data_IF_981859562142
#
_entry.id   IF_981859562142
#
_cell.length_a   1.000
_cell.length_b   1.000
_cell.length_c   1.000
_cell.angle_alpha   90.00
_cell.angle_beta   90.00
_cell.angle_gamma   90.00
#
_symmetry.space_group_name_H-M   'P 1'
#
loop_
_entity.id
_entity.type
_entity.pdbx_description
1 polymer ?
#
# COMPACT_ATOMS: atom_id res chain seq x y z
N UNK A 1 0.21 -16.76 33.43
CA UNK A 1 0.21 -16.97 32.09
C UNK A 1 0.25 -15.21 32.05
N UNK A 2 1.53 -15.33 31.49
CA UNK A 2 1.54 -13.05 31.01
C UNK A 2 0.32 -13.13 30.20
N UNK A 3 -0.40 -11.97 30.69
CA UNK A 3 -1.15 -12.17 29.33
C UNK A 3 -0.45 -11.20 28.19
N UNK A 4 -0.16 -11.83 27.13
CA UNK A 4 -0.10 -11.30 25.86
C UNK A 4 -0.70 -9.71 25.52
N UNK A 5 0.15 -8.45 26.03
CA UNK A 5 -1.01 -7.33 25.84
C UNK A 5 -1.24 -7.68 23.92
N UNK A 6 -2.10 -7.40 23.26
CA UNK A 6 -2.73 -7.25 22.77
C UNK A 6 -1.47 -5.76 21.19
N UNK A 7 -1.00 -6.48 20.64
CA UNK A 7 0.04 -6.12 20.41
C UNK A 7 -0.83 -4.83 19.14
N UNK A 8 -0.30 -3.21 19.02
CA UNK A 8 -1.22 -2.34 19.10
C UNK A 8 -0.26 -1.78 17.25
N UNK A 9 -0.99 -1.84 16.39
CA UNK A 9 -0.46 -0.95 15.46
C UNK A 9 -0.49 0.87 15.88
N UNK A 10 0.22 1.33 15.95
CA UNK A 10 0.33 2.52 15.73
C UNK A 10 1.40 3.47 14.77
N UNK A 11 1.72 4.75 14.99
CA UNK A 11 1.86 5.33 14.02
C UNK A 11 3.40 5.30 13.93
N UNK A 12 4.54 4.84 14.66
CA UNK A 12 5.70 4.08 14.53
C UNK A 12 5.90 3.27 13.56
N UNK A 13 4.84 2.22 13.66
CA UNK A 13 5.18 1.66 13.19
C UNK A 13 4.65 1.28 11.81
N UNK A 14 3.64 2.37 11.46
CA UNK A 14 3.43 3.06 9.96
C UNK A 14 4.85 3.68 9.32
N UNK A 15 5.36 4.30 10.33
CA UNK A 15 6.60 5.53 9.92
C UNK A 15 7.86 4.27 9.42
N UNK A 16 7.78 3.48 10.48
CA UNK A 16 8.58 2.33 9.89
C UNK A 16 8.32 1.22 8.55
N UNK A 17 6.92 1.22 8.39
CA UNK A 17 6.60 0.70 6.95
C UNK A 17 6.74 1.40 6.18
N UNK A 18 6.88 2.91 5.89
CA UNK A 18 7.10 3.83 5.25
C UNK A 18 8.40 4.18 4.79
N UNK A 19 9.48 4.15 5.75
CA UNK A 19 10.42 3.62 5.69
C UNK A 19 10.90 2.31 5.35
N UNK A 20 10.49 1.77 4.99
CA UNK A 20 10.19 -0.18 4.68
C UNK A 20 10.31 0.37 3.03
N UNK A 21 9.38 0.96 2.86
CA UNK A 21 8.84 1.09 1.51
C UNK A 21 9.58 1.67 0.53
N UNK A 22 10.23 2.89 1.21
CA UNK A 22 11.29 3.91 0.40
C UNK A 22 12.77 2.93 0.34
N UNK A 23 13.13 2.06 1.30
CA UNK A 23 14.37 1.42 1.21
C UNK A 23 14.25 0.41 0.42
N UNK A 24 13.13 -0.53 0.42
CA UNK A 24 13.20 -1.74 -0.40
C UNK A 24 12.25 -2.01 -0.83
N UNK A 25 10.98 -1.41 -0.84
CA UNK A 25 10.08 -1.18 -2.25
C UNK A 25 8.22 -2.22 -1.74
N UNK A 26 7.57 -2.06 -2.27
CA UNK A 26 6.62 -2.55 -2.29
C UNK A 26 7.02 -4.48 -2.64
N UNK A 27 6.80 -5.22 -1.93
CA UNK A 27 6.99 -6.78 -2.40
C UNK A 27 8.21 -7.45 -1.20
N UNK A 28 8.53 -6.18 -0.79
CA UNK A 28 10.04 -6.79 -0.26
C UNK A 28 9.56 -7.09 1.60
N UNK A 29 8.06 -6.94 1.83
CA UNK A 29 7.67 -7.20 3.01
C UNK A 29 8.30 -8.02 4.14
N UNK A 30 9.25 -9.28 3.43
CA UNK A 30 9.98 -10.07 4.37
C UNK A 30 11.61 -9.01 5.23
N UNK A 31 11.94 -8.43 4.05
CA UNK A 31 12.70 -7.39 4.55
C UNK A 31 12.86 -7.06 5.36
N UNK A 32 11.60 -5.94 5.39
CA UNK A 32 11.03 -4.86 5.76
C UNK A 32 10.69 -5.40 7.63
N UNK A 33 9.98 -6.41 7.26
CA UNK A 33 9.80 -7.28 8.52
C UNK A 33 11.64 -7.63 9.71
N UNK A 34 11.73 -8.55 8.71
CA UNK A 34 12.88 -8.65 9.78
C UNK A 34 14.01 -7.58 9.68
N UNK A 35 13.83 -6.48 9.56
CA UNK A 35 15.15 -5.06 9.64
C UNK A 35 14.34 -4.15 10.05
N UNK A 36 12.88 -4.15 9.95
CA UNK A 36 12.48 -2.63 10.53
C UNK A 36 11.30 -2.95 12.03
N UNK A 37 10.87 -4.10 11.51
CA UNK A 37 9.12 -4.50 12.19
C UNK A 37 8.88 -5.90 12.61
N UNK A 38 10.31 -6.47 13.52
CA UNK A 38 10.01 -7.73 13.46
C UNK A 38 9.13 -8.47 14.50
N UNK A 39 8.64 -7.79 14.65
CA UNK A 39 6.95 -8.38 15.71
C UNK A 39 5.57 -8.89 14.46
N UNK A 40 6.40 -7.84 13.25
CA UNK A 40 5.16 -7.83 12.58
C UNK A 40 5.13 -9.12 10.88
N UNK A 41 4.20 -9.53 10.96
CA UNK A 41 4.70 -10.95 9.57
C UNK A 41 4.90 -10.07 8.31
N UNK A 42 5.65 -10.60 7.19
CA UNK A 42 5.82 -9.91 6.13
C UNK A 42 4.39 -10.02 5.69
N UNK A 43 2.99 -10.82 5.76
CA UNK A 43 1.91 -10.80 5.26
C UNK A 43 0.88 -9.83 5.68
N UNK A 44 0.89 -9.48 7.13
CA UNK A 44 0.78 -8.04 7.97
C UNK A 44 1.08 -6.40 7.12
N UNK A 45 2.08 -7.01 7.32
CA UNK A 45 2.88 -5.76 6.52
C UNK A 45 2.29 -5.34 5.09
N UNK A 46 1.89 -6.19 4.38
CA UNK A 46 0.91 -6.18 3.09
C UNK A 46 -0.48 -5.55 3.46
N UNK A 47 -1.16 -6.25 4.41
CA UNK A 47 -2.25 -5.57 4.15
C UNK A 47 -2.03 -4.23 4.48
N UNK A 48 -1.22 -3.76 5.90
CA UNK A 48 -1.17 -2.38 6.09
C UNK A 48 -0.69 -2.17 5.02
N UNK A 49 0.35 -2.06 4.24
CA UNK A 49 0.60 -1.25 3.08
C UNK A 49 -0.66 -0.97 1.54
N UNK A 50 -1.34 -2.41 1.95
CA UNK A 50 -2.84 -1.97 0.99
C UNK A 50 -3.52 -0.69 1.60
N UNK A 51 -3.92 -0.67 2.69
CA UNK A 51 -4.41 0.41 3.45
C UNK A 51 -3.72 1.87 2.93
N UNK A 52 -2.00 1.87 3.32
CA UNK A 52 -1.47 3.08 3.45
C UNK A 52 -1.35 3.34 2.18
N UNK A 53 -1.20 2.92 1.05
CA UNK A 53 -1.43 3.34 -0.84
C UNK A 53 -2.66 3.11 -0.94
N UNK A 54 -4.31 2.62 -0.39
CA UNK A 54 -5.45 2.85 -0.74
C UNK A 54 -5.83 1.81 -1.60
N UNK A 55 -4.87 0.54 -2.01
CA UNK A 55 -5.15 -0.30 -3.27
C UNK A 55 -4.92 -1.50 -2.86
N UNK A 56 -6.03 -2.29 -2.69
CA UNK A 56 -6.35 -3.79 -2.75
C UNK A 56 -5.32 -4.80 -3.27
N UNK A 57 -5.53 -4.46 -4.40
CA UNK A 57 -4.16 -5.06 -5.38
C UNK A 57 -2.75 -4.76 -5.42
N UNK A 58 -1.53 -4.88 -5.17
CA UNK A 58 -0.03 -4.70 -5.48
C UNK A 58 0.49 -4.59 -6.67
N UNK A 59 0.02 -6.25 -7.47
CA UNK A 59 0.81 -6.07 -8.54
C UNK A 59 1.35 -5.19 -9.00
N UNK A 60 0.25 -3.97 -9.71
CA UNK A 60 1.40 -3.05 -10.42
C UNK A 60 2.45 -1.97 -9.42
N UNK A 61 2.33 -2.37 -8.38
CA UNK A 61 3.25 -1.21 -7.81
C UNK A 61 4.91 -2.25 -7.20
N UNK A 62 4.92 -4.06 -7.51
CA UNK A 62 5.90 -4.34 -7.67
C UNK A 62 7.07 -4.18 -7.99
N UNK A 63 8.51 -3.44 -6.86
CA UNK A 63 9.77 -2.92 -6.75
C UNK A 63 9.62 -1.49 -6.42
N UNK A 64 7.75 -1.04 -6.35
CA UNK A 64 7.65 -0.03 -6.17
C UNK A 64 8.41 0.81 -4.89
N UNK A 65 9.12 1.91 -5.01
CA UNK A 65 9.57 2.63 -3.82
C UNK A 65 9.08 4.32 -4.05
N UNK A 66 8.68 4.51 -2.39
CA UNK A 66 7.95 5.81 -2.34
C UNK A 66 8.48 6.70 -1.38
N UNK A 67 8.48 7.85 -1.09
CA UNK A 67 8.43 8.51 0.23
C UNK A 67 6.81 8.65 0.61
N UNK A 68 6.80 9.55 1.86
CA UNK A 68 5.77 9.38 2.65
C UNK A 68 4.40 10.62 1.44
N UNK A 69 5.17 11.30 0.65
CA UNK A 69 5.08 11.88 -0.15
C UNK A 69 3.95 11.90 -1.64
N UNK A 70 4.88 10.90 -1.96
CA UNK A 70 4.17 9.52 -3.21
C UNK A 70 3.37 8.20 -3.00
N UNK A 71 3.80 7.81 -1.72
CA UNK A 71 2.24 7.38 -0.58
C UNK A 71 1.31 8.06 -0.54
N UNK A 72 0.85 8.90 -0.14
CA UNK A 72 -0.18 10.21 0.10
C UNK A 72 -0.85 10.48 -1.54
N UNK A 73 0.17 10.85 -2.33
CA UNK A 73 -0.32 11.22 -3.43
C UNK A 73 -1.04 9.85 -4.47
N UNK A 74 -0.36 8.39 -4.05
CA UNK A 74 -1.05 7.66 -4.80
C UNK A 74 -2.62 6.87 -3.88
N UNK A 75 -2.18 7.28 -2.83
CA UNK A 75 -3.37 6.84 -1.96
C UNK A 75 -4.44 7.84 -2.15
N UNK A 76 -4.80 9.15 -2.26
CA UNK A 76 -5.36 9.98 -2.69
C UNK A 76 -6.40 9.74 -4.24
N UNK A 77 -5.06 9.62 -5.29
CA UNK A 77 -5.48 8.81 -6.82
C UNK A 77 -6.09 7.39 -6.83
N UNK A 78 -5.93 6.82 -6.15
CA UNK A 78 -6.11 5.18 -6.04
C UNK A 78 -8.06 5.68 -5.15
N UNK A 79 -8.01 6.88 -4.30
CA UNK A 79 -9.21 6.99 -3.52
C UNK A 79 -10.40 7.37 -4.72
N UNK A 80 -9.77 8.40 -5.42
CA UNK A 80 -10.68 9.48 -6.48
C UNK A 80 -11.41 8.44 -7.72
N UNK A 81 -10.91 6.99 -8.01
CA UNK A 81 -10.75 6.20 -8.93
C UNK A 81 -12.01 5.38 -8.31
N UNK A 82 -11.55 5.11 -7.09
CA UNK A 82 -12.77 4.36 -6.13
C UNK A 82 -13.82 4.66 -6.03
N UNK A 83 -13.74 5.92 -5.41
CA UNK A 83 -15.09 6.75 -5.31
C UNK A 83 -15.47 7.23 -7.05
N UNK A 84 -15.19 6.91 -7.94
CA UNK A 84 -15.63 7.39 -9.21
C UNK A 84 -16.06 6.64 -9.72
N UNK A 85 -15.74 5.15 -9.23
CA UNK A 85 -16.54 3.54 -10.22
C UNK A 85 -17.52 2.89 -8.98
N UNK A 86 -17.51 3.79 -8.10
CA UNK A 86 -17.68 3.02 -6.65
C UNK A 86 -17.48 1.54 -6.02
N UNK A 87 -16.01 1.72 -6.29
CA UNK A 87 -15.12 0.71 -6.15
C UNK A 87 -14.25 0.53 -4.66
N UNK A 88 -14.39 2.08 -4.02
CA UNK A 88 -13.73 2.15 -2.78
C UNK A 88 -14.50 1.35 -1.51
N UNK A 89 -13.64 0.12 -1.53
CA UNK A 89 -14.30 -0.34 0.15
C UNK A 89 -13.29 -0.45 1.33
N UNK A 90 -13.49 -0.72 2.77
CA UNK A 90 -12.59 -0.49 3.55
C UNK A 90 -11.55 0.13 3.49
N UNK A 91 -11.47 1.43 2.35
CA UNK A 91 -10.55 2.73 2.81
C UNK A 91 -9.35 1.84 1.57
N UNK A 92 -9.91 1.16 0.05
CA UNK A 92 -8.67 0.58 -0.50
C UNK A 92 -9.72 0.54 -1.81
N UNK A 93 -9.04 0.92 -2.93
CA UNK A 93 -9.61 0.68 -4.32
C UNK A 93 -9.42 -1.00 -4.50
N UNK A 94 -10.88 -1.92 -5.06
CA UNK A 94 -11.02 -2.72 -5.14
C UNK A 94 -11.21 -3.19 -6.65
N UNK A 95 -11.07 -4.30 -7.64
CA UNK A 95 -11.07 -4.26 -8.78
C UNK A 95 -12.64 -4.43 -8.61
N UNK A 96 -13.37 -4.47 -10.19
CA UNK A 96 -14.30 -4.85 -10.31
C UNK A 96 -13.97 -6.02 -11.86
N UNK A 97 -15.19 -6.78 -11.61
CA UNK A 97 -15.32 -7.75 -12.73
C UNK A 97 -15.08 -7.54 -14.38
N UNK A 98 -15.60 -6.20 -14.70
CA UNK A 98 -15.74 -5.63 -15.74
C UNK A 98 -14.44 -4.82 -16.89
N UNK A 99 -13.41 -5.01 -15.57
CA UNK A 99 -11.50 -4.49 -16.13
C UNK A 99 -12.09 -2.70 -16.19
N UNK A 100 -13.25 -1.77 -15.44
CA UNK A 100 -12.94 -0.53 -15.74
C UNK A 100 -12.01 0.44 -14.55
N UNK A 101 -12.05 -0.81 -13.66
CA UNK A 101 -10.96 -0.26 -12.26
C UNK A 101 -9.22 -0.02 -12.80
N UNK A 102 -8.98 -1.30 -13.68
CA UNK A 102 -7.86 -1.12 -14.44
C UNK A 102 -7.25 -0.43 -15.64
N UNK A 103 -8.72 -0.58 -16.53
CA UNK A 103 -8.68 0.42 -17.27
C UNK A 103 -7.99 1.93 -16.81
N UNK A 104 -8.92 2.26 -15.60
CA UNK A 104 -8.75 3.58 -15.11
C UNK A 104 -7.31 3.89 -14.77
N UNK A 105 -7.18 2.93 -14.20
CA UNK A 105 -5.69 2.99 -13.21
C UNK A 105 -4.75 2.94 -14.69
N UNK A 106 -4.53 2.28 -15.35
CA UNK A 106 -3.32 2.48 -16.80
C UNK A 106 -3.51 3.42 -17.36
N UNK A 107 -5.31 4.30 -17.84
CA UNK A 107 -4.85 5.85 -17.96
C UNK A 107 -4.40 6.38 -16.90
N UNK A 108 -4.77 6.82 -15.95
CA UNK A 108 -4.07 7.49 -14.74
C UNK A 108 -2.50 7.24 -14.81
N UNK A 109 -1.94 5.93 -14.69
CA UNK A 109 -0.57 5.66 -14.58
C UNK A 109 0.23 6.35 -16.21
N UNK A 110 -0.62 6.62 -17.47
CA UNK A 110 0.02 6.68 -18.63
C UNK A 110 0.17 8.92 -18.77
N UNK A 111 -0.45 9.34 -17.38
CA UNK A 111 -0.32 10.76 -17.20
C UNK A 111 0.45 11.09 -16.00
N UNK A 112 0.85 10.33 -15.02
CA UNK A 112 1.05 10.04 -13.97
C UNK A 112 1.96 8.68 -13.66
N UNK A 113 3.21 7.94 -14.07
CA UNK A 113 3.37 7.41 -13.95
C UNK A 113 4.14 7.02 -12.20
N UNK A 114 3.79 5.95 -11.62
CA UNK A 114 4.24 5.66 -10.26
C UNK A 114 5.68 5.66 -9.95
N UNK A 115 5.90 4.84 -11.11
CA UNK A 115 7.93 4.97 -11.30
C UNK A 115 8.33 5.89 -11.80
N UNK A 116 9.58 6.84 -10.91
CA UNK A 116 9.85 7.48 -11.34
C UNK A 116 11.48 7.12 -12.65
N UNK A 117 11.39 7.27 -13.59
CA UNK A 117 12.36 6.97 -14.79
C UNK A 117 13.84 7.50 -13.96
#
# INVERSE_FOLDING_TARGET
>A
MEEEQERKWGEDEKMKLIKGLELYGIGHFREISENLLPNWSGNDLRVKCMRLIGRQNLQLYKEWKGTADDITHEYERNKAIGMKLDTWKGGVLVYDDDGLVLSAIEESNKLDPPFKL
#
